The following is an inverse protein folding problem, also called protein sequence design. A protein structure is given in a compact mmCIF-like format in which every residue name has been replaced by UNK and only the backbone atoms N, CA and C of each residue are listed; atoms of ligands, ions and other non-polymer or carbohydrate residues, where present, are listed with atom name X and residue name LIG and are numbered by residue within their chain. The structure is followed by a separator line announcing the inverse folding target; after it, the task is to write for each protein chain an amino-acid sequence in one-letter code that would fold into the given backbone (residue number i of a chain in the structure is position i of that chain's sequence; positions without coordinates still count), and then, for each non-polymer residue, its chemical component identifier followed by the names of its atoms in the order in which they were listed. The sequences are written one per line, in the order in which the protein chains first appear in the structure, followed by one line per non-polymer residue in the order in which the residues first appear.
data_IF_115061822140
#
_entry.id   IF_115061822140
#
_cell.length_a   1.000
_cell.length_b   1.000
_cell.length_c   1.000
_cell.angle_alpha   90.00
_cell.angle_beta   90.00
_cell.angle_gamma   90.00
#
_symmetry.space_group_name_H-M   'P 1'
#
loop_
_entity.id
_entity.type
_entity.pdbx_description
1 polymer ?
#
# COMPACT_ATOMS: atom_id res chain seq x y z
N UNK A 1 -7.17 81.57 -61.40
CA UNK A 1 -7.73 81.02 -60.19
C UNK A 1 -8.89 80.01 -60.39
N UNK A 2 -8.43 79.41 -59.83
CA UNK A 2 -9.37 78.16 -59.56
C UNK A 2 -8.96 77.15 -58.23
N UNK A 3 -9.51 77.26 -57.26
CA UNK A 3 -9.87 76.53 -56.14
C UNK A 3 -9.96 75.41 -56.45
N UNK A 4 -8.89 74.36 -55.22
CA UNK A 4 -9.08 72.86 -55.61
C UNK A 4 -9.19 72.59 -53.92
N UNK A 5 -10.55 71.71 -53.53
CA UNK A 5 -11.51 71.76 -52.43
C UNK A 5 -10.42 69.87 -52.41
N UNK A 6 -9.55 69.43 -51.58
CA UNK A 6 -9.43 68.50 -50.91
C UNK A 6 -10.71 67.67 -50.01
N UNK A 7 -10.95 66.44 -50.38
CA UNK A 7 -12.01 66.01 -49.61
C UNK A 7 -10.52 65.04 -48.75
N UNK A 8 -10.92 65.19 -47.64
CA UNK A 8 -10.39 63.93 -46.62
C UNK A 8 -11.22 62.91 -46.55
N UNK A 9 -11.29 61.26 -46.72
CA UNK A 9 -11.70 60.08 -46.48
C UNK A 9 -10.94 59.69 -45.02
N UNK A 10 -11.84 60.08 -43.96
CA UNK A 10 -11.57 59.47 -42.70
C UNK A 10 -11.95 57.76 -42.99
N UNK A 11 -11.06 56.77 -43.26
CA UNK A 11 -11.44 55.28 -42.88
C UNK A 11 -11.40 55.13 -41.25
N UNK A 12 -12.76 54.54 -40.59
CA UNK A 12 -12.26 54.06 -39.33
C UNK A 12 -12.43 52.37 -39.66
N UNK A 13 -11.25 51.93 -39.55
CA UNK A 13 -11.16 50.46 -39.16
C UNK A 13 -11.84 49.81 -38.06
N UNK A 14 -12.75 49.17 -37.87
CA UNK A 14 -13.48 48.64 -36.83
C UNK A 14 -12.53 47.44 -37.09
N UNK A 15 -11.69 46.96 -36.28
CA UNK A 15 -11.19 46.22 -35.44
C UNK A 15 -12.21 45.49 -34.00
N UNK A 16 -12.58 44.46 -35.11
CA UNK A 16 -13.59 43.29 -34.12
C UNK A 16 -12.76 42.59 -33.73
N UNK A 17 -12.35 42.58 -32.36
CA UNK A 17 -11.48 41.47 -31.45
C UNK A 17 -12.26 40.52 -30.95
N UNK A 18 -11.80 39.31 -31.13
CA UNK A 18 -12.57 38.26 -31.19
C UNK A 18 -12.00 37.74 -30.37
N UNK A 19 -12.67 38.05 -28.90
CA UNK A 19 -12.29 37.22 -27.82
C UNK A 19 -12.30 36.09 -27.92
N UNK A 20 -11.36 35.13 -28.09
CA UNK A 20 -11.61 33.56 -28.09
C UNK A 20 -11.46 33.41 -26.17
N UNK A 21 -12.40 33.30 -25.70
CA UNK A 21 -12.92 32.59 -24.43
C UNK A 21 -12.16 31.25 -24.66
N UNK A 22 -11.09 31.06 -23.59
CA UNK A 22 -10.43 29.84 -23.72
C UNK A 22 -11.26 29.43 -22.16
N UNK A 23 -12.09 28.51 -22.74
CA UNK A 23 -12.54 27.42 -22.06
C UNK A 23 -11.44 26.34 -21.51
N UNK A 24 -10.99 27.19 -20.33
CA UNK A 24 -10.30 26.02 -19.11
C UNK A 24 -11.50 25.05 -18.92
N UNK A 25 -11.03 23.75 -20.12
CA UNK A 25 -11.68 21.97 -19.34
C UNK A 25 -11.12 22.27 -18.11
N UNK A 26 -11.88 22.40 -16.94
CA UNK A 26 -11.36 21.94 -15.78
C UNK A 26 -10.66 20.43 -15.72
N UNK A 27 -9.74 20.80 -15.47
CA UNK A 27 -8.48 18.92 -15.64
C UNK A 27 -9.83 18.30 -14.88
N UNK A 28 -10.11 17.11 -15.82
CA UNK A 28 -11.20 16.10 -14.78
C UNK A 28 -10.13 15.17 -13.46
N UNK A 29 -10.65 15.43 -12.64
CA UNK A 29 -10.17 14.46 -11.31
C UNK A 29 -9.98 13.18 -11.52
N UNK A 30 -8.53 13.09 -11.48
CA UNK A 30 -7.93 11.45 -11.85
C UNK A 30 -8.70 10.55 -11.27
N UNK A 31 -8.66 9.18 -11.74
CA UNK A 31 -9.27 8.26 -10.50
C UNK A 31 -7.81 7.74 -10.21
N UNK A 32 -7.65 6.75 -9.15
CA UNK A 32 -7.14 6.68 -8.26
C UNK A 32 -7.28 5.04 -7.53
N UNK A 33 -6.39 4.26 -8.35
CA UNK A 33 -7.06 2.32 -8.06
C UNK A 33 -5.13 2.16 -7.24
N UNK A 34 -5.55 1.73 -6.06
CA UNK A 34 -4.63 1.51 -4.97
C UNK A 34 -3.94 0.05 -4.46
N UNK A 35 -3.77 -0.81 -5.32
CA UNK A 35 -3.69 -2.16 -5.54
C UNK A 35 -2.38 -2.75 -3.91
N UNK A 36 -3.04 -3.12 -3.01
CA UNK A 36 -1.66 -4.14 -2.09
C UNK A 36 -1.81 -5.44 -1.82
N UNK A 37 -0.97 -5.79 -2.80
CA UNK A 37 -0.83 -7.28 -2.54
C UNK A 37 -0.58 -7.59 -1.05
N UNK A 38 -0.18 -8.94 -0.25
CA UNK A 38 -0.40 -9.58 1.04
C UNK A 38 0.82 -10.35 1.44
N UNK A 39 1.80 -10.03 1.84
CA UNK A 39 3.05 -10.19 2.44
C UNK A 39 3.76 -10.71 1.32
N UNK A 40 4.13 -9.63 0.24
CA UNK A 40 4.56 -10.47 -1.13
C UNK A 40 6.21 -9.26 -0.55
N UNK A 41 7.15 -9.69 -0.93
CA UNK A 41 8.59 -9.36 -0.71
C UNK A 41 8.66 -8.45 -1.59
N UNK A 42 9.76 -7.56 -1.43
CA UNK A 42 10.72 -6.87 -2.77
C UNK A 42 11.11 -7.79 -3.61
N UNK A 43 11.67 -8.66 -3.23
CA UNK A 43 12.44 -9.34 -4.30
C UNK A 43 11.72 -10.12 -5.10
N UNK A 44 10.03 -10.05 -4.98
CA UNK A 44 9.58 -10.91 -5.96
C UNK A 44 9.14 -10.32 -6.66
N UNK A 45 9.49 -9.18 -7.54
CA UNK A 45 8.71 -8.51 -8.68
C UNK A 45 9.79 -8.66 -9.59
N UNK A 46 9.67 -8.43 -10.98
CA UNK A 46 10.46 -8.45 -12.26
C UNK A 46 11.24 -7.24 -12.22
N UNK A 47 10.87 -6.13 -11.99
CA UNK A 47 11.11 -4.68 -12.09
C UNK A 47 12.09 -4.24 -11.30
N UNK A 48 12.34 -5.31 -9.60
CA UNK A 48 13.24 -5.54 -9.02
C UNK A 48 14.29 -6.36 -8.94
N UNK A 49 13.86 -7.26 -10.00
CA UNK A 49 15.37 -7.99 -10.10
C UNK A 49 14.66 -9.66 -10.12
N UNK A 50 13.69 -9.92 -9.67
CA UNK A 50 13.35 -11.32 -9.83
C UNK A 50 13.08 -12.16 -11.53
N UNK A 51 13.27 -13.46 -11.16
CA UNK A 51 13.60 -13.94 -12.58
C UNK A 51 13.23 -15.36 -12.55
N UNK A 52 12.64 -16.05 -11.64
CA UNK A 52 11.83 -17.17 -11.44
C UNK A 52 9.94 -17.08 -11.45
N UNK A 53 9.66 -15.77 -10.78
CA UNK A 53 8.35 -15.42 -10.82
C UNK A 53 8.11 -14.07 -11.58
N UNK A 54 7.30 -14.97 -12.46
CA UNK A 54 6.55 -13.31 -13.40
C UNK A 54 5.91 -12.30 -13.63
N UNK A 55 5.69 -11.53 -13.28
CA UNK A 55 5.48 -10.28 -13.05
C UNK A 55 5.04 -8.96 -14.27
N UNK A 56 4.52 -9.31 -15.75
CA UNK A 56 4.76 -8.23 -16.93
C UNK A 56 4.22 -7.28 -16.58
N UNK A 57 2.79 -7.34 -15.99
CA UNK A 57 1.89 -6.54 -15.43
C UNK A 57 1.93 -5.50 -14.34
N UNK A 58 2.89 -5.71 -13.20
CA UNK A 58 3.52 -5.13 -12.18
C UNK A 58 4.74 -3.96 -12.84
N UNK A 59 5.63 -5.06 -13.54
CA UNK A 59 6.37 -4.35 -14.04
C UNK A 59 6.42 -3.62 -15.42
N UNK A 60 5.35 -3.59 -15.87
CA UNK A 60 4.82 -2.57 -16.87
C UNK A 60 4.10 -0.88 -15.90
N UNK A 61 3.55 -1.26 -14.99
CA UNK A 61 3.14 -0.18 -14.31
C UNK A 61 4.75 0.70 -13.70
N UNK A 62 6.07 0.39 -13.30
CA UNK A 62 6.96 0.50 -13.47
C UNK A 62 7.65 1.19 -14.86
N UNK A 63 7.92 0.50 -15.72
CA UNK A 63 7.80 1.18 -16.89
C UNK A 63 7.42 2.12 -17.26
N UNK A 64 6.08 2.23 -17.15
CA UNK A 64 5.04 3.72 -17.84
C UNK A 64 4.89 4.22 -16.76
N UNK A 65 5.87 4.28 -15.25
CA UNK A 65 5.24 5.36 -14.24
C UNK A 65 6.85 4.81 -13.59
N UNK A 66 6.62 5.28 -12.67
CA UNK A 66 7.90 5.38 -11.31
C UNK A 66 7.87 4.36 -10.39
N UNK A 67 9.11 3.73 -10.53
CA UNK A 67 9.71 2.77 -9.16
C UNK A 67 10.42 3.25 -7.69
N UNK A 68 10.11 3.53 -6.42
CA UNK A 68 10.17 3.97 -5.21
C UNK A 68 11.59 2.91 -4.99
N UNK A 69 12.73 3.09 -4.39
CA UNK A 69 13.57 2.48 -3.84
C UNK A 69 13.69 2.59 -2.38
N UNK A 70 12.73 3.63 -1.96
CA UNK A 70 12.84 3.58 -0.23
C UNK A 70 11.61 3.78 -0.31
N UNK A 71 10.60 2.82 -0.15
CA UNK A 71 9.42 2.62 0.46
C UNK A 71 9.00 2.06 1.67
N UNK A 72 8.40 2.32 2.36
CA UNK A 72 8.33 2.03 3.93
C UNK A 72 6.66 1.53 4.19
N UNK A 73 6.19 0.33 4.69
CA UNK A 73 5.31 -0.12 4.89
C UNK A 73 4.85 0.53 5.96
N UNK A 74 3.62 0.47 6.58
CA UNK A 74 2.73 1.39 7.57
C UNK A 74 3.09 0.17 8.68
N UNK A 75 3.58 -0.79 8.82
CA UNK A 75 3.94 -1.55 9.96
C UNK A 75 4.37 -3.36 9.57
N UNK A 76 5.43 -4.05 10.40
CA UNK A 76 5.83 -5.16 9.60
C UNK A 76 4.41 -6.42 9.65
N UNK A 77 3.26 -5.63 10.19
CA UNK A 77 1.53 -6.94 9.81
C UNK A 77 0.91 -6.06 9.39
N UNK A 78 0.37 -6.68 8.92
CA UNK A 78 -1.02 -6.44 8.11
C UNK A 78 -1.91 -5.48 8.77
N UNK A 79 -2.53 -5.94 9.90
CA UNK A 79 -3.58 -4.67 10.35
C UNK A 79 -3.30 -3.63 10.50
N UNK A 80 -2.08 -3.32 11.33
CA UNK A 80 -1.47 -1.79 11.47
C UNK A 80 -1.04 -1.07 10.67
N UNK A 81 -0.49 -1.84 9.41
CA UNK A 81 0.29 -1.05 8.20
C UNK A 81 -1.10 -0.74 7.28
N UNK A 82 -1.67 -1.55 7.21
CA UNK A 82 -3.13 -0.62 6.52
C UNK A 82 -3.93 0.19 7.27
N UNK A 83 -3.68 0.16 8.65
CA UNK A 83 -4.26 1.37 9.43
C UNK A 83 -3.59 2.66 9.29
N UNK A 84 -2.11 2.70 9.07
CA UNK A 84 -1.42 3.58 8.83
C UNK A 84 -1.16 4.07 7.75
N UNK A 85 -1.61 3.44 6.37
CA UNK A 85 -1.69 4.23 5.01
C UNK A 85 -2.79 4.65 4.98
N UNK A 86 -4.44 4.10 5.60
CA UNK A 86 -5.61 5.18 5.82
C UNK A 86 -5.50 5.95 6.24
N UNK A 87 -4.64 6.33 7.43
CA UNK A 87 -5.23 7.31 8.62
C UNK A 87 -3.65 8.78 8.33
N UNK A 88 -2.66 8.10 7.45
CA UNK A 88 -1.91 9.15 7.40
C UNK A 88 -1.01 9.22 8.96
N UNK A 89 -0.87 8.15 9.40
CA UNK A 89 -0.35 8.08 10.94
C UNK A 89 0.87 7.00 11.21
N UNK A 90 2.10 7.40 11.31
CA UNK A 90 2.96 6.05 11.87
C UNK A 90 2.68 5.43 13.25
N UNK A 91 3.30 4.63 13.50
CA UNK A 91 2.94 3.35 14.44
C UNK A 91 3.23 4.31 16.33
N UNK A 92 4.00 5.02 16.18
CA UNK A 92 3.62 6.00 17.29
C UNK A 92 2.06 6.73 17.42
N UNK A 93 1.85 7.03 16.38
CA UNK A 93 0.64 7.65 16.42
C UNK A 93 -0.91 6.25 15.95
N UNK A 94 -0.52 5.69 15.41
CA UNK A 94 -1.86 4.80 14.77
C UNK A 94 -2.64 4.70 15.88
N UNK A 95 -3.90 4.27 16.24
CA UNK A 95 -4.92 3.73 16.46
C UNK A 95 -4.81 2.47 17.20
N UNK A 96 -4.53 1.43 15.67
CA UNK A 96 -4.12 -0.11 15.58
C UNK A 96 -2.79 -0.04 15.01
N UNK A 97 -1.77 -0.64 16.20
CA UNK A 97 -0.60 -0.99 16.03
C UNK A 97 -0.13 -2.08 16.39
N UNK A 98 -1.11 -3.48 16.40
CA UNK A 98 -0.13 -5.13 16.43
C UNK A 98 -1.95 -5.37 16.41
N UNK A 99 -1.79 -6.77 16.23
CA UNK A 99 -3.21 -7.49 15.54
C UNK A 99 -4.12 -7.98 16.69
N UNK A 100 -4.44 -7.12 18.28
CA UNK A 100 -5.83 -7.35 19.29
C UNK A 100 -6.60 -7.52 18.60
N UNK A 101 -7.23 -8.02 18.92
CA UNK A 101 -8.91 -8.70 19.02
C UNK A 101 -10.06 -8.18 19.27
N UNK A 102 -11.58 -8.34 19.06
CA UNK A 102 -12.17 -7.20 19.70
C UNK A 102 -13.34 -8.53 19.16
N UNK A 103 -14.61 -9.52 20.01
CA UNK A 103 -15.46 -9.58 19.70
C UNK A 103 -16.06 -8.47 18.41
N UNK A 104 -16.73 -9.07 16.83
CA UNK A 104 -17.77 -8.51 16.16
C UNK A 104 -19.17 -8.77 16.99
N UNK A 105 -20.38 -7.94 16.90
CA UNK A 105 -21.69 -8.19 16.71
C UNK A 105 -21.84 -10.18 16.28
N UNK A 106 -21.27 -10.92 15.47
CA UNK A 106 -21.77 -12.23 14.95
C UNK A 106 -20.96 -13.16 15.35
N UNK A 107 -20.31 -12.70 17.26
CA UNK A 107 -19.45 -13.33 18.23
C UNK A 107 -18.41 -13.59 17.97
N UNK A 108 -17.56 -13.40 16.27
CA UNK A 108 -16.54 -13.93 15.94
C UNK A 108 -15.46 -12.86 16.52
N UNK A 109 -13.93 -13.52 15.80
CA UNK A 109 -13.12 -12.78 16.55
C UNK A 109 -12.93 -11.95 15.26
N UNK A 110 -12.65 -10.39 15.38
CA UNK A 110 -11.83 -9.74 13.99
C UNK A 110 -10.63 -8.49 15.42
N UNK A 111 -10.15 -7.91 14.26
CA UNK A 111 -9.14 -6.92 14.89
C UNK A 111 -9.24 -6.08 15.42
N UNK A 112 -9.09 -5.31 16.38
CA UNK A 112 -9.33 -3.82 16.69
C UNK A 112 -9.63 -2.90 15.79
N UNK A 113 -11.02 -2.15 16.16
CA UNK A 113 -11.85 -1.70 14.99
C UNK A 113 -10.98 -0.16 15.19
N UNK A 114 -10.90 0.42 13.78
CA UNK A 114 -10.70 1.72 13.83
C UNK A 114 -11.53 2.57 14.18
N UNK A 115 -11.53 3.65 15.56
CA UNK A 115 -12.10 4.50 16.12
C UNK A 115 -13.39 5.55 15.59
N UNK A 116 -14.34 5.75 16.53
CA UNK A 116 -14.85 6.66 15.56
C UNK A 116 -14.53 7.82 15.42
N UNK A 117 -14.68 8.39 14.06
CA UNK A 117 -14.10 10.11 13.92
C UNK A 117 -12.61 9.67 13.73
N UNK A 118 -12.27 8.84 13.40
CA UNK A 118 -10.49 9.00 12.98
C UNK A 118 -11.03 8.95 11.01
N UNK A 119 -10.06 10.12 11.22
CA UNK A 119 -10.40 10.41 9.65
C UNK A 119 -9.40 9.38 8.61
N UNK A 120 -9.95 8.90 7.41
CA UNK A 120 -9.40 8.37 6.18
C UNK A 120 -8.73 8.95 5.21
N UNK A 121 -8.16 8.05 3.70
CA UNK A 121 -7.93 8.29 3.22
C UNK A 121 -9.45 8.42 1.90
N UNK A 122 -10.50 7.59 2.47
CA UNK A 122 -11.47 7.48 1.65
C UNK A 122 -12.55 9.22 2.32
N UNK A 123 -12.31 9.33 3.58
CA UNK A 123 -13.21 10.56 4.04
C UNK A 123 -12.89 11.83 2.99
N UNK A 124 -10.97 11.85 2.84
CA UNK A 124 -11.01 12.89 1.88
C UNK A 124 -11.43 12.90 0.83
N UNK A 125 -11.28 11.46 -0.04
CA UNK A 125 -11.79 11.71 -1.30
C UNK A 125 -13.72 11.84 -1.77
N UNK A 126 -13.82 11.15 -0.10
CA UNK A 126 -15.04 11.79 -0.58
C UNK A 126 -15.36 13.37 -0.20
N UNK A 127 -14.55 14.32 0.01
CA UNK A 127 -14.77 16.07 0.02
C UNK A 127 -14.93 16.19 -1.10
N UNK A 128 -14.13 15.69 -2.05
CA UNK A 128 -14.37 16.03 -3.81
C UNK A 128 -15.12 14.95 -4.34
N UNK A 129 -16.52 14.94 -3.81
CA UNK A 129 -17.52 13.76 -4.62
C UNK A 129 -16.75 12.39 -6.16
N UNK A 130 -16.27 11.65 -4.98
CA UNK A 130 -15.66 10.64 -5.32
C UNK A 130 -16.93 9.35 -5.22
N UNK A 131 -16.57 8.46 -5.79
CA UNK A 131 -16.85 7.43 -5.63
C UNK A 131 -16.14 6.42 -4.22
N UNK A 132 -15.93 5.92 -3.60
CA UNK A 132 -14.95 5.18 -3.10
C UNK A 132 -15.47 3.77 -2.46
N UNK A 133 -14.21 2.71 -3.22
CA UNK A 133 -14.65 1.20 -3.04
C UNK A 133 -13.45 0.43 -2.25
N UNK A 134 -13.92 -0.79 -1.63
CA UNK A 134 -12.83 -1.35 -0.41
C UNK A 134 -12.78 -2.91 -1.07
N UNK A 135 -12.08 -3.31 -1.52
CA UNK A 135 -12.21 -4.81 -2.15
C UNK A 135 -11.37 -5.58 -2.15
N UNK A 136 -11.19 -6.87 -0.77
CA UNK A 136 -10.59 -7.42 -0.40
C UNK A 136 -10.08 -7.42 0.96
N UNK A 137 -8.88 -7.68 1.42
CA UNK A 137 -8.85 -7.69 2.97
C UNK A 137 -8.88 -6.33 3.83
N UNK A 138 -9.93 -5.89 5.00
CA UNK A 138 -9.73 -5.15 5.42
C UNK A 138 -8.92 -5.18 7.17
N UNK A 139 -9.19 -5.69 8.15
CA UNK A 139 -8.55 -6.15 9.56
C UNK A 139 -8.35 -5.09 10.10
N UNK A 140 -9.61 -4.09 10.05
CA UNK A 140 -9.63 -2.79 11.37
C UNK A 140 -10.96 -2.56 11.33
N UNK A 141 -11.63 -3.72 11.77
CA UNK A 141 -13.04 -3.83 12.65
C UNK A 141 -13.68 -5.07 12.08
N UNK A 142 -14.66 -5.72 12.68
CA UNK A 142 -16.06 -6.65 12.34
C UNK A 142 -17.32 -5.96 12.73
N UNK A 143 -17.91 -7.06 12.43
CA UNK A 143 -19.75 -6.55 12.05
C UNK A 143 -19.85 -5.99 13.42
N UNK A 144 -20.75 -4.54 13.38
CA UNK A 144 -21.41 -4.30 14.84
C UNK A 144 -20.43 -3.12 15.25
N UNK A 145 -19.15 -3.30 14.48
CA UNK A 145 -18.12 -1.95 15.81
C UNK A 145 -18.19 -0.79 15.04
N UNK A 146 -17.42 -0.27 15.07
CA UNK A 146 -16.76 1.29 14.62
C UNK A 146 -16.00 1.43 13.46
N UNK A 147 -14.97 0.44 13.37
CA UNK A 147 -14.15 0.04 12.50
C UNK A 147 -14.81 -0.59 11.31
N UNK A 148 -16.25 -0.74 10.75
CA UNK A 148 -16.84 -1.17 9.71
C UNK A 148 -16.27 -0.17 8.36
N UNK A 149 -15.80 -0.58 7.68
CA UNK A 149 -15.34 0.35 5.90
C UNK A 149 -16.72 1.48 5.76
N UNK A 150 -17.92 1.34 5.87
CA UNK A 150 -18.56 2.15 5.61
C UNK A 150 -19.01 3.08 6.54
N UNK A 151 -18.22 2.65 7.58
CA UNK A 151 -17.78 4.19 8.61
C UNK A 151 -16.76 5.11 8.64
N UNK A 152 -16.08 4.95 7.82
CA UNK A 152 -14.50 5.38 7.23
C UNK A 152 -14.55 5.32 5.69
N UNK A 153 -15.50 6.33 5.33
CA UNK A 153 -15.47 6.81 3.84
C UNK A 153 -15.32 6.23 2.94
N UNK A 154 -15.79 4.62 2.75
CA UNK A 154 -16.14 3.50 1.94
C UNK A 154 -17.81 3.58 1.09
N UNK A 155 -17.52 3.80 0.30
CA UNK A 155 -18.98 3.56 -0.32
C UNK A 155 -19.56 2.31 -0.56
N UNK A 156 -18.55 1.46 -0.62
CA UNK A 156 -18.54 -0.22 -1.21
C UNK A 156 -17.51 -0.73 -0.97
N UNK A 157 -18.09 -1.63 0.20
CA UNK A 157 -16.70 -2.71 0.69
C UNK A 157 -17.53 -5.01 -0.09
N UNK A 158 -16.18 -4.95 -0.78
CA UNK A 158 -16.06 -6.49 -0.57
C UNK A 158 -15.26 -7.15 -0.39
N UNK A 159 -15.27 -8.23 0.80
CA UNK A 159 -14.24 -9.07 1.18
C UNK A 159 -13.78 -9.50 2.64
N UNK A 160 -12.93 -9.56 3.07
CA UNK A 160 -12.28 -10.38 4.08
C UNK A 160 -12.64 -9.45 5.55
N UNK A 161 -13.49 -8.50 5.93
CA UNK A 161 -13.47 -7.62 7.71
C UNK A 161 -12.37 -8.28 8.29
N UNK A 162 -11.99 -9.36 8.23
CA UNK A 162 -10.93 -9.88 9.98
C UNK A 162 -9.71 -11.08 9.22
N UNK A 163 -8.72 -10.28 9.57
CA UNK A 163 -7.06 -10.89 9.10
C UNK A 163 -7.36 -12.55 9.03
N UNK A 164 -7.81 -13.22 10.16
CA UNK A 164 -7.61 -14.82 9.95
C UNK A 164 -8.58 -15.50 9.18
N UNK A 165 -9.59 -14.84 8.44
CA UNK A 165 -10.62 -15.30 7.41
C UNK A 165 -10.04 -15.54 6.14
N UNK A 166 -9.00 -14.21 6.27
CA UNK A 166 -8.51 -14.51 5.00
C UNK A 166 -6.96 -15.69 4.34
N UNK A 167 -6.72 -16.54 5.61
CA UNK A 167 -5.92 -17.20 5.31
C UNK A 167 -6.47 -18.43 4.44
N UNK A 168 -8.05 -18.54 4.43
CA UNK A 168 -8.35 -19.51 3.64
C UNK A 168 -9.16 -18.83 2.27
N UNK A 169 -9.01 -19.18 0.90
CA UNK A 169 -8.62 -18.81 0.10
C UNK A 169 -10.29 -19.35 -0.61
N UNK A 170 -10.77 -20.44 -0.33
CA UNK A 170 -12.35 -20.74 -0.61
C UNK A 170 -12.82 -21.01 1.33
N UNK A 171 -13.53 -19.49 1.18
CA UNK A 171 -14.21 -19.28 2.57
C UNK A 171 -15.61 -19.89 2.39
N UNK A 172 -16.41 -19.89 3.68
CA UNK A 172 -17.05 -20.10 4.18
C UNK A 172 -17.88 -19.29 3.49
N UNK A 173 -17.38 -17.64 3.85
CA UNK A 173 -18.37 -16.81 3.78
C UNK A 173 -17.26 -15.22 3.66
N UNK A 174 -18.08 -14.40 2.72
CA UNK A 174 -17.16 -12.53 2.72
C UNK A 174 -18.22 -12.26 2.85
N UNK A 175 -17.92 -10.80 3.40
CA UNK A 175 -19.11 -9.87 3.19
C UNK A 175 -18.90 -8.67 2.17
N UNK A 176 -20.16 -8.36 2.22
CA UNK A 176 -20.84 -6.80 0.89
C UNK A 176 -21.19 -5.86 1.89
N UNK A 177 -20.80 -4.88 1.99
CA UNK A 177 -21.24 -4.12 2.96
C UNK A 177 -21.13 -4.51 4.39
N UNK A 178 -22.57 -4.47 4.75
CA UNK A 178 -22.85 -4.97 6.13
C UNK A 178 -23.29 -6.37 5.92
N UNK A 179 -23.21 -7.11 4.67
CA UNK A 179 -23.80 -8.27 4.55
C UNK A 179 -22.92 -9.14 4.52
N UNK A 180 -23.37 -10.24 5.95
CA UNK A 180 -22.42 -11.11 5.19
C UNK A 180 -23.11 -12.28 4.21
N UNK A 181 -21.85 -12.47 3.10
CA UNK A 181 -22.48 -13.66 1.85
C UNK A 181 -21.63 -15.17 1.67
N UNK A 182 -22.96 -16.26 2.11
CA UNK A 182 -22.48 -17.13 2.09
C UNK A 182 -21.98 -17.90 1.39
N UNK A 183 -20.87 -18.71 1.24
CA UNK A 183 -19.76 -19.28 -0.14
C UNK A 183 -19.67 -20.63 0.14
N UNK A 184 -19.95 -20.77 1.38
CA UNK A 184 -19.47 -22.97 1.29
C UNK A 184 -18.41 -23.88 1.13
N UNK A 185 -17.57 -22.79 0.93
CA UNK A 185 -16.10 -23.14 0.57
C UNK A 185 -16.16 -23.59 -0.45
N UNK A 186 -16.82 -22.85 -1.51
CA UNK A 186 -17.02 -23.26 -3.03
C UNK A 186 -16.06 -22.53 -4.12
N UNK A 187 -16.11 -21.16 -3.77
CA UNK A 187 -15.10 -20.40 -4.88
C UNK A 187 -14.22 -19.83 -4.01
N UNK A 188 -13.63 -19.47 -5.21
CA UNK A 188 -11.91 -19.00 -4.66
C UNK A 188 -11.88 -17.37 -4.76
N UNK A 189 -11.94 -17.28 -3.72
CA UNK A 189 -12.15 -15.43 -3.14
C UNK A 189 -11.42 -14.63 -4.06
N UNK A 190 -10.33 -14.87 -4.51
CA UNK A 190 -9.58 -14.01 -5.38
C UNK A 190 -10.47 -13.25 -6.35
N UNK A 191 -10.79 -14.71 -7.08
CA UNK A 191 -11.94 -14.38 -8.41
C UNK A 191 -12.53 -13.24 -8.30
N UNK A 192 -13.72 -13.72 -6.76
CA UNK A 192 -14.96 -12.85 -6.86
C UNK A 192 -14.66 -11.92 -6.28
N UNK A 193 -13.23 -11.22 -5.31
CA UNK A 193 -12.80 -9.94 -5.32
C UNK A 193 -12.48 -8.97 -6.50
N UNK A 194 -11.37 -9.70 -7.08
CA UNK A 194 -11.26 -9.62 -9.07
C UNK A 194 -12.57 -8.99 -9.44
N UNK A 195 -13.95 -10.18 -9.74
CA UNK A 195 -15.08 -9.30 -10.24
C UNK A 195 -15.39 -8.48 -9.93
N UNK A 196 -15.68 -8.07 -8.21
CA UNK A 196 -15.97 -7.27 -7.43
C UNK A 196 -15.50 -6.23 -7.88
N UNK A 197 -14.02 -5.89 -7.71
CA UNK A 197 -12.99 -4.95 -8.45
C UNK A 197 -13.28 -4.32 -9.83
N UNK A 198 -13.56 -4.82 -10.89
CA UNK A 198 -13.91 -4.51 -12.44
C UNK A 198 -15.35 -4.29 -12.49
N UNK A 199 -16.04 -4.85 -11.57
CA UNK A 199 -17.73 -3.94 -11.35
C UNK A 199 -17.39 -2.84 -10.88
N UNK A 200 -17.02 -2.72 -10.24
CA UNK A 200 -16.69 -1.48 -9.33
C UNK A 200 -16.62 -0.26 -10.44
N UNK A 201 -15.26 -0.70 -10.81
CA UNK A 201 -14.62 0.13 -11.94
C UNK A 201 -15.99 0.45 -13.46
N UNK A 202 -16.78 -0.40 -13.46
CA UNK A 202 -17.64 0.15 -14.73
C UNK A 202 -18.52 0.69 -14.27
N UNK A 203 -19.35 0.00 -13.17
CA UNK A 203 -20.22 1.19 -12.29
C UNK A 203 -20.14 2.92 -12.33
N UNK A 204 -18.73 3.13 -11.89
CA UNK A 204 -18.29 4.18 -11.48
C UNK A 204 -17.40 4.89 -12.71
N UNK A 205 -17.57 4.37 -13.93
CA UNK A 205 -16.81 4.94 -15.38
C UNK A 205 -16.90 6.13 -15.60
N UNK A 206 -17.83 7.02 -14.98
CA UNK A 206 -18.46 7.98 -15.51
C UNK A 206 -17.98 9.12 -14.44
N UNK A 207 -17.82 9.02 -13.17
CA UNK A 207 -17.32 10.02 -11.70
C UNK A 207 -15.81 9.23 -11.69
N UNK A 208 -15.31 10.77 -10.98
CA UNK A 208 -14.07 10.36 -10.19
C UNK A 208 -14.37 9.55 -9.05
N UNK A 209 -13.47 8.15 -9.52
CA UNK A 209 -13.38 7.04 -7.81
C UNK A 209 -11.94 6.87 -7.53
N UNK A 210 -12.06 6.55 -6.07
CA UNK A 210 -11.26 5.55 -5.51
C UNK A 210 -11.29 4.11 -5.02
N UNK A 211 -10.46 3.32 -5.64
CA UNK A 211 -10.70 2.21 -5.56
C UNK A 211 -9.33 1.48 -4.71
N UNK A 212 -9.57 0.50 -3.68
CA UNK A 212 -8.61 0.05 -2.63
C UNK A 212 -8.60 -1.03 -2.82
N UNK A 213 -7.98 -1.84 -3.65
CA UNK A 213 -7.70 -3.55 -3.86
C UNK A 213 -7.06 -3.77 -3.41
N UNK A 214 -7.27 -4.53 -2.28
CA UNK A 214 -6.29 -5.34 -1.58
C UNK A 214 -6.58 -6.67 -1.10
N UNK A 215 -6.10 -7.11 -2.30
CA UNK A 215 -6.25 -8.91 -1.99
C UNK A 215 -5.36 -9.80 -1.63
N UNK A 216 -5.58 -10.94 -1.06
CA UNK A 216 -5.28 -11.74 0.08
C UNK A 216 -3.70 -12.43 -0.28
N UNK A 217 -3.66 -12.45 -1.94
CA UNK A 217 -2.56 -13.28 -2.18
C UNK A 217 -1.49 -12.69 -2.15
N UNK A 218 0.22 -13.20 -1.75
CA UNK A 218 0.49 -14.59 -1.98
C UNK A 218 0.49 -14.93 -0.83
N UNK A 219 -0.16 -14.44 0.25
CA UNK A 219 -0.52 -14.94 1.77
C UNK A 219 -0.73 -15.82 2.01
N UNK A 220 -0.66 -16.91 2.70
CA UNK A 220 -0.33 -18.03 3.35
C UNK A 220 -2.12 -18.58 3.53
N UNK A 221 -2.74 -19.43 3.51
CA UNK A 221 -2.64 -20.77 2.73
C UNK A 221 -1.48 -20.35 1.17
N UNK A 222 -0.68 -21.54 0.72
CA UNK A 222 -0.49 -21.53 -0.34
C UNK A 222 -1.47 -21.87 -1.33
N UNK A 223 -2.89 -22.02 -1.64
CA UNK A 223 -3.37 -22.86 -1.82
C UNK A 223 -4.29 -21.65 -3.36
N UNK A 224 -3.91 -22.04 -4.67
CA UNK A 224 -4.31 -21.73 -5.85
C UNK A 224 -4.75 -22.46 -6.73
N UNK A 225 -5.84 -22.85 -7.62
CA UNK A 225 -6.87 -23.31 -8.46
C UNK A 225 -5.07 -24.15 -9.43
N UNK A 226 -5.60 -25.32 -9.88
CA UNK A 226 -4.86 -25.73 -10.46
C UNK A 226 -4.14 -25.28 -11.77
N UNK A 227 -4.96 -24.76 -12.73
CA UNK A 227 -4.66 -24.06 -13.89
C UNK A 227 -3.45 -22.94 -13.43
N UNK A 228 -4.22 -22.54 -12.83
CA UNK A 228 -2.51 -21.32 -12.16
C UNK A 228 -1.28 -22.06 -11.89
N UNK A 229 -1.59 -23.25 -11.62
CA UNK A 229 -0.24 -24.08 -11.28
C UNK A 229 0.75 -24.57 -12.69
N UNK A 230 0.03 -24.77 -13.61
CA UNK A 230 0.14 -25.64 -14.76
C UNK A 230 1.85 -24.67 -15.47
N UNK A 231 2.21 -23.44 -15.13
CA UNK A 231 2.85 -22.86 -15.54
C UNK A 231 4.33 -23.16 -15.15
N UNK A 232 4.07 -23.27 -13.64
CA UNK A 232 5.42 -23.88 -12.24
C UNK A 232 5.80 -25.34 -12.31
N UNK A 233 4.49 -25.35 -12.65
CA UNK A 233 4.60 -27.49 -12.35
C UNK A 233 5.82 -27.64 -12.57
N UNK A 234 6.87 -28.75 -11.69
CA UNK A 234 7.53 -29.22 -12.04
C UNK A 234 9.35 -28.05 -12.44
N UNK A 235 8.14 -26.94 -12.30
CA UNK A 235 9.92 -25.90 -12.51
C UNK A 235 10.86 -25.80 -11.32
N UNK A 236 10.66 -26.31 -10.17
CA UNK A 236 11.52 -25.92 -8.78
C UNK A 236 11.59 -27.11 -7.81
N UNK A 237 12.78 -27.54 -7.36
CA UNK A 237 13.09 -28.67 -6.63
C UNK A 237 11.99 -28.56 -5.32
N UNK A 238 11.35 -28.91 -5.04
CA UNK A 238 10.14 -28.85 -3.77
C UNK A 238 10.77 -29.15 -2.71
N UNK A 239 10.13 -28.74 -1.41
CA UNK A 239 10.38 -29.23 -0.32
C UNK A 239 8.80 -29.05 0.42
N UNK A 240 8.08 -30.58 0.14
CA UNK A 240 6.31 -30.18 0.60
C UNK A 240 6.57 -29.81 2.19
N UNK A 241 5.54 -28.85 2.97
CA UNK A 241 5.00 -28.97 3.59
C UNK A 241 3.85 -29.06 4.21
N UNK A 242 3.63 -30.47 5.12
CA UNK A 242 2.71 -31.05 5.76
C UNK A 242 1.50 -30.50 6.53
N UNK A 243 1.48 -28.85 6.90
CA UNK A 243 0.53 -28.31 7.37
C UNK A 243 0.90 -27.64 8.87
N UNK A 244 0.46 -26.88 9.97
CA UNK A 244 1.32 -25.91 10.40
C UNK A 244 -0.02 -25.96 11.77
N UNK A 245 0.28 -26.51 13.24
CA UNK A 245 -0.60 -26.44 14.80
C UNK A 245 -1.30 -25.17 14.35
N UNK A 246 -1.03 -23.71 13.82
CA UNK A 246 -1.48 -22.32 13.52
C UNK A 246 -2.74 -22.68 12.78
N UNK A 247 -2.86 -23.80 12.24
CA UNK A 247 -3.98 -23.95 11.14
C UNK A 247 -3.65 -24.04 9.79
N UNK A 248 -2.73 -23.60 9.27
CA UNK A 248 -2.22 -23.25 7.51
C UNK A 248 -2.02 -24.92 6.70
N UNK A 249 -2.92 -25.63 6.03
CA UNK A 249 -2.79 -26.65 5.23
C UNK A 249 -1.75 -27.05 4.65
N UNK A 250 -1.34 -28.23 4.48
CA UNK A 250 -0.61 -28.86 3.74
C UNK A 250 -0.48 -28.32 2.26
N UNK A 251 0.75 -28.69 2.00
CA UNK A 251 0.98 -27.95 0.13
C UNK A 251 2.19 -28.61 0.22
N UNK A 252 2.09 -29.60 -1.16
CA UNK A 252 2.52 -30.47 -1.72
C UNK A 252 3.91 -30.15 -2.52
N UNK A 253 3.81 -28.80 -3.37
CA UNK A 253 4.73 -27.76 -4.03
C UNK A 253 4.54 -26.70 -3.48
N UNK A 254 4.74 -26.20 -2.33
CA UNK A 254 4.92 -24.74 -1.91
C UNK A 254 5.76 -23.38 -2.83
N UNK A 255 6.91 -23.95 -3.60
CA UNK A 255 7.23 -22.96 -4.08
C UNK A 255 6.42 -23.08 -5.60
N UNK A 256 6.36 -24.11 -6.57
CA UNK A 256 4.84 -23.72 -7.35
C UNK A 256 4.13 -22.65 -7.29
N UNK A 257 3.32 -23.47 -6.05
CA UNK A 257 2.16 -22.70 -5.16
C UNK A 257 2.08 -21.19 -5.46
N UNK A 258 3.38 -20.93 -4.42
CA UNK A 258 3.69 -18.99 -3.98
C UNK A 258 3.97 -18.72 -5.50
N UNK A 259 4.72 -19.33 -6.51
CA UNK A 259 5.32 -18.50 -7.93
C UNK A 259 3.68 -18.46 -8.79
N UNK A 260 3.19 -19.38 -8.36
CA UNK A 260 1.96 -19.49 -9.37
C UNK A 260 0.69 -17.97 -9.02
N UNK A 261 0.47 -18.25 -7.25
CA UNK A 261 -0.04 -17.30 -6.61
C UNK A 261 0.29 -15.40 -6.78
N UNK A 262 1.64 -15.26 -7.29
CA UNK A 262 2.31 -13.88 -6.72
C UNK A 262 1.78 -13.49 -8.86
N UNK A 263 2.03 -14.50 -9.69
CA UNK A 263 1.72 -14.58 -11.03
C UNK A 263 0.09 -14.70 -11.36
N UNK A 264 -0.69 -15.02 -10.73
CA UNK A 264 -1.90 -14.83 -10.94
C UNK A 264 -2.48 -13.42 -10.32
N UNK A 265 -1.69 -12.78 -9.21
CA UNK A 265 -2.45 -11.60 -8.85
C UNK A 265 -1.70 -10.62 -10.02
N UNK A 266 -0.26 -10.50 -10.69
CA UNK A 266 0.23 -9.81 -11.76
C UNK A 266 -0.66 -9.79 -13.18
N UNK A 267 -2.00 -11.41 -13.02
CA UNK A 267 -2.56 -11.43 -14.62
C UNK A 267 -3.85 -10.55 -13.83
N UNK A 268 -4.54 -9.90 -12.46
CA UNK A 268 -5.30 -9.28 -12.04
C UNK A 268 -5.62 -8.08 -12.65
N UNK A 269 -3.96 -7.83 -12.33
CA UNK A 269 -3.42 -6.08 -12.16
C UNK A 269 -3.58 -6.09 -14.10
N UNK A 270 -3.16 -6.66 -14.79
CA UNK A 270 -3.25 -6.81 -16.12
C UNK A 270 -4.77 -6.46 -17.27
N UNK A 271 -6.29 -7.30 -15.98
CA UNK A 271 -7.31 -7.23 -16.07
C UNK A 271 -7.83 -6.21 -15.84
N UNK A 272 -7.55 -5.42 -14.25
CA UNK A 272 -7.86 -4.04 -14.12
C UNK A 272 -7.33 -3.16 -15.43
N UNK A 273 -5.85 -3.12 -15.71
CA UNK A 273 -5.35 -2.21 -16.74
C UNK A 273 -6.28 -2.56 -17.98
N UNK A 274 -6.78 -4.00 -18.49
CA UNK A 274 -7.61 -4.02 -19.95
C UNK A 274 -8.66 -3.39 -19.30
N UNK A 275 -9.53 -3.28 -18.33
CA UNK A 275 -11.00 -2.31 -17.96
C UNK A 275 -10.79 -1.28 -18.11
N UNK A 276 -9.85 -0.63 -17.82
CA UNK A 276 -9.55 0.68 -17.59
C UNK A 276 -8.86 1.01 -19.17
N UNK A 277 -8.80 0.46 -20.33
CA UNK A 277 -8.57 0.48 -21.74
C UNK A 277 -9.83 1.08 -22.14
N UNK A 278 -10.50 -0.04 -22.01
CA UNK A 278 -11.65 -0.72 -22.79
C UNK A 278 -12.47 0.66 -22.41
N UNK A 279 -12.78 1.14 -21.16
CA UNK A 279 -13.59 2.00 -21.15
C UNK A 279 -12.91 3.67 -20.72
N UNK A 280 -11.52 3.30 -21.80
CA UNK A 280 -11.39 4.55 -22.25
C UNK A 280 -10.80 5.64 -20.38
N UNK A 281 -10.62 5.33 -19.39
CA UNK A 281 -10.23 5.46 -18.14
C UNK A 281 -8.67 5.45 -17.74
N UNK A 282 -7.68 5.12 -18.46
CA UNK A 282 -6.42 4.34 -18.50
C UNK A 282 -5.56 6.11 -18.27
N UNK A 283 -5.66 6.57 -18.78
CA UNK A 283 -4.90 8.38 -19.23
C UNK A 283 -5.83 9.01 -18.30
N UNK A 284 -6.59 8.46 -17.39
CA UNK A 284 -6.90 10.02 -16.17
C UNK A 284 -6.58 8.72 -14.64
N UNK A 285 -6.30 7.74 -14.70
CA UNK A 285 -5.78 6.98 -13.92
C UNK A 285 -4.79 6.83 -13.34
N UNK A 286 -4.78 7.47 -11.62
CA UNK A 286 -3.27 6.75 -11.17
C UNK A 286 -3.49 5.63 -10.83
N UNK A 287 -2.77 4.64 -11.26
CA UNK A 287 -2.40 2.84 -10.72
C UNK A 287 -1.46 2.82 -9.86
N UNK A 288 -0.97 2.76 -8.67
CA UNK A 288 -0.18 2.23 -7.55
C UNK A 288 -0.39 0.60 -7.15
N UNK A 289 0.77 0.18 -7.07
CA UNK A 289 0.51 -1.46 -6.84
C UNK A 289 1.99 -1.48 -5.34
N UNK A 290 1.81 -2.23 -4.30
CA UNK A 290 2.64 -2.02 -3.58
C UNK A 290 2.15 -3.79 -2.66
N UNK A 291 3.09 -3.66 -1.24
CA UNK A 291 2.72 -4.84 -0.69
C UNK A 291 2.52 -4.23 0.91
N UNK A 292 1.92 -4.82 1.54
CA UNK A 292 1.21 -4.29 3.23
C UNK A 292 2.85 -4.11 4.13
N UNK A 293 3.14 -5.39 3.57
CA UNK A 293 4.42 -5.36 4.55
C UNK A 293 5.93 -6.40 3.72
N UNK A 294 6.38 -6.49 4.58
CA UNK A 294 7.89 -7.51 4.08
C UNK A 294 7.29 -8.85 4.19
N UNK A 295 8.14 -10.11 3.02
CA UNK A 295 7.71 -10.92 2.60
C UNK A 295 7.61 -12.24 4.33
N UNK A 296 6.40 -13.14 4.41
CA UNK A 296 6.57 -13.89 4.89
C UNK A 296 7.44 -15.15 4.88
N UNK A 297 7.33 -16.27 6.12
CA UNK A 297 7.54 -17.34 5.67
C UNK A 297 6.95 -18.44 6.33
N UNK A 298 5.31 -18.48 6.30
CA UNK A 298 3.92 -19.04 7.07
C UNK A 298 4.41 -19.84 5.82
N UNK A 299 3.45 -21.66 5.71
CA UNK A 299 2.60 -22.53 4.64
C UNK A 299 3.21 -22.80 4.04
N UNK A 300 4.57 -23.00 4.16
CA UNK A 300 5.58 -23.66 3.09
C UNK A 300 6.45 -22.74 2.72
N UNK A 301 6.26 -21.27 2.54
CA UNK A 301 6.88 -20.45 1.53
C UNK A 301 8.31 -20.49 2.18
N UNK A 302 9.49 -20.67 1.46
CA UNK A 302 10.53 -20.04 1.55
C UNK A 302 11.33 -19.09 0.99
N UNK A 303 11.61 -17.90 1.84
CA UNK A 303 11.58 -16.58 1.08
C UNK A 303 13.19 -16.61 0.42
N UNK A 304 14.19 -17.59 1.12
CA UNK A 304 15.54 -17.55 0.55
C UNK A 304 15.68 -18.71 -0.90
N UNK A 305 14.68 -18.77 -0.97
CA UNK A 305 14.43 -19.94 -2.49
C UNK A 305 14.31 -19.16 -3.56
N UNK A 306 13.47 -17.86 -3.41
CA UNK A 306 12.93 -16.51 -4.91
C UNK A 306 14.10 -15.34 -4.36
N UNK A 307 15.06 -15.13 -3.34
CA UNK A 307 15.55 -13.90 -2.63
C UNK A 307 14.35 -12.55 -2.95
N UNK A 308 13.44 -13.38 -1.85
CA UNK A 308 12.17 -12.43 -1.62
C UNK A 308 12.31 -11.49 -0.93
N UNK A 309 13.16 -11.30 -0.12
CA UNK A 309 13.85 -10.37 0.67
C UNK A 309 14.69 -9.33 -0.35
N UNK A 310 15.02 -9.72 -1.45
CA UNK A 310 16.16 -9.15 -2.42
C UNK A 310 17.56 -8.94 -0.96
N UNK A 311 18.31 -7.81 -1.06
CA UNK A 311 19.53 -7.76 -0.15
C UNK A 311 19.17 -7.71 1.07
N UNK A 312 18.18 -7.54 1.44
CA UNK A 312 17.21 -7.14 2.82
C UNK A 312 17.28 -8.05 3.95
N UNK A 313 17.80 -7.41 5.16
CA UNK A 313 17.70 -8.90 6.42
C UNK A 313 16.52 -8.85 6.98
N UNK A 314 15.97 -9.62 7.13
CA UNK A 314 14.11 -9.78 8.18
C UNK A 314 13.01 -10.14 7.32
N UNK A 315 12.09 -10.22 7.61
CA UNK A 315 10.80 -10.42 7.01
C UNK A 315 9.78 -9.67 7.67
N UNK A 316 8.59 -10.47 7.32
CA UNK A 316 7.38 -10.26 8.19
C UNK A 316 7.58 -10.27 9.75
N UNK A 317 7.08 -9.42 10.58
CA UNK A 317 7.53 -9.16 12.21
C UNK A 317 9.07 -8.78 12.58
N UNK A 318 9.74 -8.59 11.52
CA UNK A 318 10.85 -7.85 11.63
C UNK A 318 10.59 -6.32 11.56
N UNK A 319 11.36 -5.33 12.31
CA UNK A 319 11.45 -4.21 12.04
C UNK A 319 12.98 -3.80 11.22
N UNK A 320 14.18 -4.78 11.01
CA UNK A 320 14.90 -4.66 9.48
C UNK A 320 14.11 -4.62 8.30
N UNK A 321 15.29 -3.84 7.46
CA UNK A 321 14.61 -3.90 5.86
C UNK A 321 13.55 -4.53 5.61
N UNK A 322 14.02 -5.76 5.66
CA UNK A 322 13.23 -7.18 4.73
C UNK A 322 11.88 -6.80 5.21
N UNK A 323 11.27 -6.22 6.41
CA UNK A 323 10.33 -6.63 7.50
C UNK A 323 9.51 -5.34 6.63
N UNK A 324 10.14 -4.29 6.65
CA UNK A 324 9.10 -2.84 6.55
C UNK A 324 9.71 -1.83 5.32
N UNK A 325 10.77 -2.66 4.68
CA UNK A 325 10.94 -1.51 3.03
C UNK A 325 10.26 -2.66 1.97
N UNK A 326 8.67 -2.28 1.48
CA UNK A 326 7.97 -2.98 0.57
C UNK A 326 8.21 -1.76 -0.84
N UNK A 327 7.85 -2.83 -2.04
CA UNK A 327 7.83 -2.41 -3.22
C UNK A 327 7.30 -1.56 -3.73
N UNK A 328 6.98 -0.34 -4.48
CA UNK A 328 6.27 0.38 -4.20
C UNK A 328 6.55 0.85 -5.90
N UNK A 329 5.57 1.00 -6.95
CA UNK A 329 5.49 1.32 -8.04
C UNK A 329 3.95 2.25 -8.45
N UNK A 330 4.23 3.53 -9.24
CA UNK A 330 2.98 3.79 -9.50
C UNK A 330 3.07 4.36 -10.81
N UNK A 331 1.81 4.60 -11.84
CA UNK A 331 1.39 5.39 -12.78
C UNK A 331 0.80 6.17 -12.64
N UNK A 332 0.84 7.25 -13.73
CA UNK A 332 -0.06 8.06 -14.13
C UNK A 332 0.23 8.61 -15.50
N UNK A 333 -0.67 8.20 -16.40
CA UNK A 333 0.18 8.41 -18.08
C UNK A 333 -0.02 9.94 -18.43
N UNK A 334 0.75 10.63 -19.37
CA UNK A 334 1.10 12.22 -19.41
C UNK A 334 1.18 13.02 -18.11
N UNK A 335 1.46 12.15 -16.68
CA UNK A 335 1.77 13.05 -15.35
C UNK A 335 3.14 12.54 -14.71
N UNK A 336 2.94 11.51 -14.63
CA UNK A 336 4.36 10.69 -14.07
C UNK A 336 5.24 10.45 -15.44
N UNK A 337 6.35 10.86 -15.48
CA UNK A 337 7.25 10.44 -16.20
C UNK A 337 7.67 8.80 -15.98
N UNK A 338 7.68 8.53 -17.57
CA UNK A 338 8.26 6.68 -17.92
C UNK A 338 9.32 6.38 -17.16
N UNK A 339 9.56 5.22 -16.36
CA UNK A 339 11.07 4.62 -16.36
C UNK A 339 11.60 5.25 -15.56
N UNK A 340 11.00 6.46 -14.72
CA UNK A 340 11.86 6.85 -13.28
C UNK A 340 12.13 5.90 -12.37
N UNK A 341 13.38 6.07 -11.64
CA UNK A 341 13.40 5.42 -10.14
C UNK A 341 14.09 6.46 -9.04
N UNK A 342 13.29 6.45 -8.41
CA UNK A 342 13.25 7.17 -7.28
C UNK A 342 13.74 6.67 -5.96
N UNK A 343 15.16 7.32 -5.49
CA UNK A 343 15.68 6.97 -3.68
C UNK A 343 14.63 8.20 -2.62
N UNK A 344 13.55 8.92 -3.41
CA UNK A 344 13.12 9.58 -2.12
C UNK A 344 12.47 8.76 -0.69
N UNK A 345 12.42 8.81 0.08
CA UNK A 345 12.34 8.14 1.46
C UNK A 345 10.45 8.48 1.75
N UNK A 346 9.72 7.68 1.11
CA UNK A 346 8.45 7.49 1.48
C UNK A 346 7.82 6.37 2.12
N UNK A 347 6.75 6.73 3.17
CA UNK A 347 5.89 5.66 3.63
C UNK A 347 4.07 5.52 3.44
N UNK A 348 3.85 4.78 4.02
CA UNK A 348 2.58 4.42 3.55
C UNK A 348 1.23 5.35 4.52
N UNK A 349 2.02 6.24 5.47
CA UNK A 349 1.46 6.90 5.97
C UNK A 349 1.32 8.49 5.25
N UNK A 350 2.00 8.42 4.10
CA UNK A 350 2.66 9.69 3.02
C UNK A 350 1.36 9.09 2.15
N UNK A 351 0.90 8.89 2.21
CA UNK A 351 -0.49 8.27 1.12
C UNK A 351 -1.64 9.75 1.44
N UNK A 352 -2.03 9.43 2.71
CA UNK A 352 -3.28 10.58 2.88
C UNK A 352 -3.03 11.84 2.77
N UNK A 353 -1.57 12.31 3.00
CA UNK A 353 -1.35 13.51 2.44
C UNK A 353 -0.88 14.18 0.81
N UNK A 354 -0.63 13.00 0.40
CA UNK A 354 -0.61 13.32 -0.99
C UNK A 354 -1.95 13.18 -1.93
N UNK A 355 -2.94 12.54 -1.18
CA UNK A 355 -4.17 12.78 -1.85
C UNK A 355 -4.77 13.93 -1.57
N UNK A 356 -4.55 14.35 -0.52
CA UNK A 356 -4.88 16.06 0.47
C UNK A 356 -4.38 16.80 -1.10
N UNK A 357 -3.56 16.83 -1.16
CA UNK A 357 -2.46 17.56 -2.23
C UNK A 357 -3.12 17.49 -3.80
N UNK A 358 -3.26 16.33 -3.96
CA UNK A 358 -3.26 15.90 -5.30
C UNK A 358 -5.12 16.51 -6.03
N UNK A 359 -5.80 16.42 -4.74
CA UNK A 359 -7.53 16.48 -4.49
C UNK A 359 -7.90 18.10 -4.35
N UNK A 360 -7.00 18.63 -4.10
CA UNK A 360 -6.66 19.84 -3.21
C UNK A 360 -8.10 20.04 -2.05
N UNK A 361 -7.42 19.02 -0.93
CA UNK A 361 -8.74 18.57 0.26
C UNK A 361 -7.89 18.81 1.27
N UNK A 362 -8.44 19.62 2.32
CA UNK A 362 -8.25 20.03 3.72
C UNK A 362 -7.98 18.57 4.06
N UNK A 363 -6.92 18.07 5.22
CA UNK A 363 -6.35 16.98 5.67
C UNK A 363 -6.17 17.08 7.11
N UNK A 364 -6.40 16.18 8.11
CA UNK A 364 -5.93 16.13 9.67
C UNK A 364 -4.96 17.48 9.77
N UNK A 365 -4.82 17.67 10.76
CA UNK A 365 -3.46 18.04 11.35
C UNK A 365 -2.42 17.09 12.22
N UNK A 366 -3.25 16.25 12.66
CA UNK A 366 -2.50 15.38 13.65
C UNK A 366 -2.05 14.40 13.03
N UNK A 367 -1.55 14.35 11.81
CA UNK A 367 -0.66 13.41 10.88
C UNK A 367 0.37 13.22 10.76
N UNK A 368 1.05 12.47 10.20
CA UNK A 368 2.71 12.51 10.29
C UNK A 368 3.35 12.08 8.82
N UNK A 369 2.55 11.79 7.77
CA UNK A 369 2.81 11.79 6.53
C UNK A 369 3.18 13.00 5.94
N UNK A 370 4.13 13.18 5.26
CA UNK A 370 4.34 14.00 3.83
C UNK A 370 4.16 13.80 2.89
N UNK A 371 3.07 14.55 1.55
CA UNK A 371 3.15 14.26 0.56
C UNK A 371 4.34 14.17 -0.07
N UNK A 372 3.99 13.06 -1.11
CA UNK A 372 5.13 13.13 -2.43
C UNK A 372 4.94 12.99 -4.13
N UNK A 373 3.55 14.14 -3.71
CA UNK A 373 3.27 14.51 -5.15
C UNK A 373 4.20 15.34 -5.83
N UNK A 374 4.92 16.27 -4.80
CA UNK A 374 6.10 16.93 -5.82
C UNK A 374 6.99 15.57 -6.52
N UNK A 375 7.18 14.73 -5.95
CA UNK A 375 8.35 13.77 -6.37
C UNK A 375 7.76 13.03 -7.76
N UNK A 376 6.66 12.40 -7.46
CA UNK A 376 5.92 12.12 -8.79
C UNK A 376 5.62 13.04 -9.89
N UNK A 377 4.91 14.13 -10.15
CA UNK A 377 4.85 15.35 -11.00
C UNK A 377 6.30 16.18 -11.32
N UNK A 378 7.19 16.20 -10.27
CA UNK A 378 8.54 16.93 -10.78
C UNK A 378 7.97 18.81 -10.46
N UNK A 379 6.68 18.22 -9.83
CA UNK A 379 6.30 20.37 -9.96
C UNK A 379 6.15 20.89 -8.12
N UNK A 380 7.02 21.44 -7.63
CA UNK A 380 7.22 21.82 -6.31
C UNK A 380 8.19 21.17 -5.35
N UNK A 381 8.25 22.02 -4.03
CA UNK A 381 9.56 21.33 -3.31
C UNK A 381 9.20 20.32 -2.90
N UNK A 382 9.74 18.64 -2.66
CA UNK A 382 9.74 17.78 -1.92
C UNK A 382 10.18 18.21 -0.45
N UNK A 383 9.73 17.76 0.21
CA UNK A 383 9.50 18.12 1.79
C UNK A 383 10.19 16.23 2.49
N UNK A 384 11.40 16.11 2.86
CA UNK A 384 11.43 14.69 3.53
C UNK A 384 11.19 14.88 5.49
N UNK A 385 11.18 13.27 5.55
CA UNK A 385 11.05 12.88 7.13
C UNK A 385 12.39 13.45 7.71
N UNK A 386 12.10 13.50 8.88
CA UNK A 386 13.17 13.82 9.98
C UNK A 386 13.79 12.46 10.07
N UNK A 387 12.72 11.56 10.32
CA UNK A 387 12.79 10.09 10.75
C UNK A 387 11.70 9.34 10.42
N UNK A 388 11.81 8.02 10.12
CA UNK A 388 10.93 6.69 9.40
C UNK A 388 10.78 6.37 11.09
N UNK A 389 9.54 5.98 11.75
CA UNK A 389 9.39 5.33 13.23
C UNK A 389 8.69 4.09 13.15
N UNK A 390 9.34 2.88 14.06
CA UNK A 390 8.21 2.10 14.09
C UNK A 390 8.32 1.71 15.31
N UNK A 391 7.45 0.97 15.97
CA UNK A 391 6.93 0.07 17.14
C UNK A 391 6.32 -1.35 16.62
N UNK A 392 6.59 -2.10 17.56
CA UNK A 392 5.93 -3.25 17.51
C UNK A 392 6.16 -4.01 18.38
N UNK A 393 4.86 -4.45 19.21
CA UNK A 393 4.23 -4.90 20.64
C UNK A 393 4.38 -6.30 20.36
N UNK A 394 4.43 -7.32 19.30
CA UNK A 394 4.76 -8.85 19.27
C UNK A 394 6.22 -9.02 19.43
N UNK A 395 6.39 -10.45 20.30
CA UNK A 395 7.70 -11.28 20.45
C UNK A 395 8.57 -10.33 20.99
N UNK A 396 8.18 -10.19 22.46
CA UNK A 396 9.12 -9.44 23.24
C UNK A 396 9.17 -7.88 23.09
N UNK A 397 8.40 -6.90 22.19
CA UNK A 397 8.26 -6.05 21.79
C UNK A 397 9.98 -5.38 20.72
N UNK A 398 9.15 -4.53 19.78
CA UNK A 398 10.71 -3.87 19.06
C UNK A 398 10.43 -2.26 18.61
N UNK A 399 11.30 -1.78 18.42
CA UNK A 399 11.28 -0.02 18.02
C UNK A 399 12.60 -0.14 16.99
N UNK A 400 12.06 0.71 16.29
CA UNK A 400 13.28 1.40 14.85
C UNK A 400 13.15 3.00 15.00
N UNK A 401 13.91 3.72 14.42
CA UNK A 401 14.03 4.48 13.98
C UNK A 401 15.06 5.09 12.91
N UNK A 402 14.92 5.39 11.80
CA UNK A 402 16.16 5.78 10.74
C UNK A 402 15.97 7.23 10.34
N UNK A 403 17.09 7.61 10.03
CA UNK A 403 17.26 9.53 9.33
C UNK A 403 17.58 9.14 7.81
N UNK A 404 17.20 10.45 7.39
CA UNK A 404 17.56 10.49 5.72
C UNK A 404 18.77 10.13 5.23
N UNK A 405 20.18 10.16 6.17
CA UNK A 405 21.76 10.23 6.15
C UNK A 405 21.86 8.92 6.45
N UNK A 406 20.50 7.49 6.80
CA UNK A 406 20.47 6.22 6.73
C UNK A 406 21.02 5.28 7.86
N UNK A 407 21.19 6.44 8.99
CA UNK A 407 21.55 5.80 9.70
C UNK A 407 19.94 5.09 10.58
N UNK A 408 19.99 3.95 11.05
CA UNK A 408 19.02 3.22 11.60
C UNK A 408 19.27 2.38 12.95
N UNK A 409 18.72 2.84 13.89
CA UNK A 409 18.56 2.01 15.86
C UNK A 409 16.88 1.13 15.28
N UNK A 410 17.76 0.05 15.92
CA UNK A 410 16.98 -1.32 16.56
C UNK A 410 16.99 -1.63 17.51
N UNK A 411 15.85 -1.33 18.07
CA UNK A 411 15.23 -1.93 19.50
C UNK A 411 14.84 -3.31 19.97
N UNK A 412 15.32 -4.33 20.45
CA UNK A 412 14.78 -5.90 20.69
C UNK A 412 14.69 -5.53 22.08
N UNK A 413 13.28 -6.72 22.39
CA UNK A 413 13.08 -7.08 23.89
C UNK A 413 12.70 -6.28 24.55
N UNK A 414 11.90 -5.07 24.09
CA UNK A 414 11.11 -3.47 24.52
C UNK A 414 10.52 -3.60 25.56
N UNK A 415 9.90 -4.65 25.86
CA UNK A 415 8.72 -5.10 27.06
C UNK A 415 9.28 -5.58 28.15
N UNK A 416 10.68 -5.89 28.18
CA UNK A 416 11.49 -6.44 29.44
C UNK A 416 12.54 -5.79 29.43
N UNK A 417 13.52 -4.27 30.34
CA UNK A 417 14.11 -3.57 29.97
C UNK A 417 15.25 -4.26 30.55
N UNK A 418 15.24 -5.08 31.05
CA UNK A 418 16.59 -6.18 31.74
C UNK A 418 16.86 -7.09 30.43
N UNK A 419 16.21 -7.25 29.58
CA UNK A 419 16.42 -8.06 28.23
C UNK A 419 16.87 -6.98 26.98
N UNK A 420 16.05 -5.66 27.00
CA UNK A 420 16.71 -4.85 25.73
C UNK A 420 17.61 -4.66 25.27
N UNK A 421 17.58 -5.02 23.85
CA UNK A 421 19.24 -4.77 23.11
C UNK A 421 19.28 -4.09 22.13
N UNK A 422 20.15 -2.86 21.67
CA UNK A 422 20.05 -2.49 20.50
C UNK A 422 21.01 -2.25 19.59
N UNK A 423 20.86 -2.16 17.96
CA UNK A 423 21.55 -2.63 17.25
C UNK A 423 21.84 -1.13 16.39
N UNK A 424 22.79 -0.70 15.72
CA UNK A 424 22.73 0.23 15.04
C UNK A 424 23.68 0.16 13.72
N UNK A 425 22.92 0.60 12.03
CA UNK A 425 23.18 0.26 11.08
C UNK A 425 23.14 1.56 10.10
N UNK A 426 24.25 1.71 9.38
CA UNK A 426 23.73 2.66 7.97
C UNK A 426 23.31 1.80 7.13
N UNK A 427 22.23 2.09 6.73
CA UNK A 427 21.53 1.50 5.47
C UNK A 427 21.96 1.43 3.78
N UNK A 428 22.77 2.48 3.88
CA UNK A 428 23.10 2.70 2.60
C UNK A 428 24.59 2.39 2.23
N UNK A 429 25.20 2.30 3.24
CA UNK A 429 26.59 1.43 3.37
C UNK A 429 26.08 -0.30 3.73
N UNK A 430 25.53 -0.45 4.56
CA UNK A 430 24.99 -2.17 5.25
C UNK A 430 23.94 -1.92 5.04
N UNK A 431 22.75 -2.55 3.65
CA UNK A 431 21.14 -2.30 3.66
C UNK A 431 20.76 -4.07 4.28
N UNK A 432 22.08 -4.45 3.91
CA UNK A 432 21.82 -6.38 4.42
C UNK A 432 21.74 -5.62 5.95
N UNK A 433 21.80 -5.04 7.08
CA UNK A 433 21.99 -4.77 8.19
C UNK A 433 22.96 -5.75 8.97
N UNK A 434 23.96 -5.88 8.35
CA UNK A 434 25.08 -7.36 8.89
C UNK A 434 25.55 -7.50 10.07
N UNK A 435 26.15 -5.84 10.22
CA UNK A 435 27.19 -5.49 10.80
C UNK A 435 26.75 -4.40 11.82
N UNK A 436 26.50 -4.32 13.24
CA UNK A 436 26.24 -4.01 14.10
C UNK A 436 27.32 -2.89 14.55
N UNK A 437 27.09 -1.43 14.14
CA UNK A 437 28.14 -0.66 14.65
C UNK A 437 27.87 -0.03 15.79
N UNK A 438 27.41 -0.04 16.78
CA UNK A 438 26.97 1.09 17.96
C UNK A 438 27.50 1.14 19.10
N UNK A 439 29.04 0.20 19.15
CA UNK A 439 30.15 0.71 19.40
C UNK A 439 30.62 1.41 18.82
N UNK A 440 30.83 1.66 17.92
CA UNK A 440 31.67 2.74 17.12
C UNK A 440 31.26 3.81 16.62
N UNK A 441 30.01 3.93 16.64
CA UNK A 441 29.02 5.02 16.93
C UNK A 441 28.50 5.48 18.09
N UNK A 442 28.05 5.45 19.17
CA UNK A 442 28.18 5.76 20.24
C UNK A 442 26.83 6.74 20.62
N UNK A 443 27.34 8.15 19.84
CA UNK A 443 26.71 9.17 20.03
C UNK A 443 25.52 9.10 18.98
N UNK A 444 25.80 8.62 17.58
CA UNK A 444 24.66 8.33 16.83
C UNK A 444 23.31 7.60 17.36
N UNK A 445 24.08 6.75 18.04
CA UNK A 445 22.59 5.78 18.45
C UNK A 445 22.36 6.65 19.78
N UNK A 446 23.05 7.29 20.29
CA UNK A 446 22.37 8.37 22.00
C UNK A 446 21.33 8.93 21.00
N UNK A 447 21.60 9.78 20.28
CA UNK A 447 21.03 10.89 19.18
C UNK A 447 19.47 10.12 18.77
N UNK A 448 19.47 8.91 17.96
CA UNK A 448 18.62 8.20 17.53
C UNK A 448 17.47 7.78 18.92
N UNK A 449 17.96 7.91 19.77
CA UNK A 449 17.42 7.01 20.90
C UNK A 449 16.31 7.94 21.51
N UNK A 450 17.29 9.32 21.74
CA UNK A 450 16.64 10.39 22.55
C UNK A 450 14.92 10.57 21.66
N UNK A 451 15.33 10.73 20.18
CA UNK A 451 14.47 10.67 18.69
C UNK A 451 13.65 10.21 19.27
N UNK A 452 13.67 8.85 19.43
CA UNK A 452 12.28 7.74 19.49
C UNK A 452 11.15 8.77 20.90
N UNK A 453 11.79 8.76 21.70
CA UNK A 453 10.98 9.66 23.27
C UNK A 453 9.93 10.80 22.48
N UNK A 454 9.87 11.20 21.62
CA UNK A 454 9.17 12.58 20.53
C UNK A 454 8.11 11.61 19.73
N UNK A 455 8.19 10.56 19.15
CA UNK A 455 7.75 9.73 18.37
C UNK A 455 6.42 8.78 19.00
N UNK A 456 6.22 8.76 19.81
CA UNK A 456 4.87 8.18 20.23
C UNK A 456 3.99 8.97 21.60
N UNK A 457 3.23 8.28 21.61
CA UNK A 457 1.76 8.63 22.25
C UNK A 457 1.55 7.04 22.88
N UNK A 458 0.71 7.36 24.31
CA UNK A 458 0.49 6.13 25.34
C UNK A 458 -0.55 5.74 24.11
N UNK A 459 -1.23 4.61 24.47
CA UNK A 459 -1.54 3.65 24.03
C UNK A 459 -2.18 2.59 24.61
N UNK A 460 -3.58 2.77 25.36
CA UNK A 460 -3.73 1.78 26.20
C UNK A 460 -4.05 0.32 26.23
N UNK A 461 -3.90 0.24 24.89
CA UNK A 461 -4.22 -1.16 24.31
C UNK A 461 -2.34 -1.72 23.85
N UNK A 462 -2.39 -1.11 23.08
CA UNK A 462 -0.87 -1.39 22.40
C UNK A 462 0.58 -0.61 22.80
N UNK A 463 1.00 -1.24 24.27
CA UNK A 463 2.07 -0.36 25.38
C UNK A 463 3.60 -1.77 25.62
N UNK A 464 4.48 -1.13 25.72
CA UNK A 464 5.06 -1.68 25.80
C UNK A 464 5.39 -2.15 27.54
#
# INVERSE_FOLDING_TARGET
MKNTRKILFSAALLSSGLTMAQTTTAEKSPNVIYIMADDLGIGDWGCYGQRQIKTPNIDGIAQNGMKFMQHYSGSTVSAPSRCALITGKHMGHAAIRGNAKVAGSDGLLYETPLPAGEVTVADIFKTKNYVTGCVGKWGMGGPGTEGMPGKHGFDYFYGYLGQRFAHSYYPEFLHENEQKIMLDGKYYSHDLMLEKALNFIDENAQKPFFLYFSPTIPHADLDIMGEAMTEYEGEFCETPFGGSRDGYKSQQTPRAAYAAMVTYLDKSVGLIIKELKEKGLYDHTIIVFTSDNGVHSEGGHDPSYFDSNGPFRGQKRDLYEGGIRTPFVIQWPGVIPQGVVTNHISAFWDFLPTIGELVQADIPQNIDGISYLPTLTGKGTQKEHDCIYYEFFEFGGKQSIMTPDGWKLVRLEVSDSSKTYEELYNIYTDPAETTNVIKQYPDVARKLKNMIGGQRVENARFHF
#
